data_IF_752392493330
#
_entry.id   IF_752392493330
#
_cell.length_a   1.000
_cell.length_b   1.000
_cell.length_c   1.000
_cell.angle_alpha   90.00
_cell.angle_beta   90.00
_cell.angle_gamma   90.00
#
_symmetry.space_group_name_H-M   'P 1'
#
loop_
_entity.id
_entity.type
_entity.pdbx_description
1 polymer ?
#
# COMPACT_ATOMS: atom_id res chain seq x y z
N UNK A 1 3.40 2.48 -5.29
CA UNK A 1 3.67 3.56 -5.49
C UNK A 1 3.54 4.34 -3.99
N UNK A 2 2.27 3.62 -3.20
CA UNK A 2 2.05 4.11 -2.03
C UNK A 2 3.34 3.15 -0.99
N UNK A 3 3.64 2.56 -1.60
CA UNK A 3 5.09 1.61 -0.36
C UNK A 3 6.43 2.47 -0.52
N UNK A 4 6.08 3.72 -0.76
CA UNK A 4 7.43 4.64 -1.18
C UNK A 4 7.30 6.01 -0.52
N UNK A 5 6.89 6.36 0.19
CA UNK A 5 6.54 7.61 0.59
C UNK A 5 5.75 7.84 1.97
N UNK A 6 5.91 8.77 2.85
CA UNK A 6 5.44 8.51 4.34
C UNK A 6 4.03 9.31 4.18
N UNK A 7 3.68 10.05 3.24
CA UNK A 7 2.43 10.47 3.05
C UNK A 7 2.37 11.27 1.09
N UNK A 8 1.44 10.92 0.79
CA UNK A 8 0.89 11.79 -0.54
C UNK A 8 -0.42 12.54 -0.52
N UNK A 9 -0.26 13.51 -1.71
CA UNK A 9 -1.43 14.58 -2.10
C UNK A 9 -2.03 14.78 -3.00
N UNK A 10 -3.24 14.99 -3.26
CA UNK A 10 -3.52 15.40 -4.93
C UNK A 10 -4.70 16.79 -4.65
N UNK A 11 -3.84 17.55 -5.22
CA UNK A 11 -4.53 19.14 -5.26
C UNK A 11 -5.32 18.93 -6.57
N UNK A 12 -6.64 19.79 -6.81
CA UNK A 12 -7.51 19.63 -7.56
C UNK A 12 -7.46 18.26 -8.63
N UNK A 13 -6.98 17.17 -8.44
CA UNK A 13 -7.32 16.24 -9.24
C UNK A 13 -8.38 15.25 -8.90
N UNK A 14 -8.22 14.64 -10.21
CA UNK A 14 -8.91 13.26 -10.55
C UNK A 14 -8.73 11.72 -10.16
N UNK A 15 -9.22 11.02 -9.17
CA UNK A 15 -8.80 9.66 -8.99
C UNK A 15 -9.47 8.76 -10.14
N UNK A 16 -9.76 9.62 -10.73
CA UNK A 16 -10.84 8.32 -11.65
C UNK A 16 -11.59 7.08 -11.35
N UNK A 17 -11.00 5.68 -12.27
CA UNK A 17 -11.60 4.42 -11.86
C UNK A 17 -10.46 4.33 -10.97
N UNK A 18 -9.58 4.96 -10.49
CA UNK A 18 -8.70 4.27 -9.10
C UNK A 18 -9.81 3.80 -8.00
N UNK A 19 -8.95 2.83 -7.33
CA UNK A 19 -9.62 2.02 -6.16
C UNK A 19 -8.32 2.36 -4.80
N UNK A 20 -8.87 2.38 -3.77
CA UNK A 20 -8.10 2.77 -2.50
C UNK A 20 -7.30 1.72 -1.66
N UNK A 21 -7.45 0.24 -2.62
CA UNK A 21 -7.10 -1.02 -1.51
C UNK A 21 -5.72 -0.26 -1.13
N UNK A 22 -5.09 0.26 -2.34
CA UNK A 22 -3.65 0.64 -2.14
C UNK A 22 -3.02 1.09 -0.96
N UNK A 23 -4.06 2.29 -1.02
CA UNK A 23 -3.52 3.59 0.26
C UNK A 23 -3.85 3.26 1.59
N UNK A 24 -4.07 1.85 2.02
CA UNK A 24 -4.68 1.21 3.53
C UNK A 24 -3.07 1.89 4.58
N UNK A 25 -2.15 1.86 3.58
CA UNK A 25 -0.96 2.07 4.75
C UNK A 25 -0.11 3.98 4.08
N UNK A 26 -0.61 4.31 3.17
CA UNK A 26 -0.20 5.60 2.90
C UNK A 26 -1.15 6.90 3.12
N UNK A 27 -0.68 7.90 4.40
CA UNK A 27 -1.86 8.81 4.50
C UNK A 27 -1.92 9.61 2.99
N UNK A 28 -3.18 9.94 3.17
CA UNK A 28 -3.61 9.90 2.06
C UNK A 28 -4.61 11.48 1.81
N UNK A 29 -3.96 12.82 1.23
CA UNK A 29 -4.83 13.84 0.64
C UNK A 29 -5.31 14.15 -0.37
N UNK A 30 -6.63 14.64 -0.27
CA UNK A 30 -7.39 15.02 -1.34
C UNK A 30 -7.75 16.50 -1.11
N UNK A 31 -7.52 17.24 -1.83
CA UNK A 31 -7.90 18.71 -2.05
C UNK A 31 -8.75 18.99 -3.39
N UNK A 32 -9.98 19.90 -3.40
CA UNK A 32 -10.36 20.13 -4.34
C UNK A 32 -11.53 21.54 -4.09
N UNK A 33 -11.63 22.07 -5.04
CA UNK A 33 -12.56 23.35 -5.22
C UNK A 33 -14.24 22.86 -5.71
N UNK A 34 -14.89 23.45 -4.72
CA UNK A 34 -16.38 23.08 -5.06
C UNK A 34 -16.99 23.52 -6.26
N UNK A 35 -16.21 24.56 -6.92
CA UNK A 35 -16.65 24.98 -8.28
C UNK A 35 -15.68 24.22 -9.34
N UNK A 36 -14.85 23.25 -9.23
CA UNK A 36 -14.28 22.92 -10.05
C UNK A 36 -15.39 21.18 -10.99
N UNK A 37 -16.07 21.55 -11.35
CA UNK A 37 -17.24 21.00 -12.11
C UNK A 37 -16.31 20.26 -13.08
N UNK A 38 -15.04 20.46 -13.75
CA UNK A 38 -14.42 19.82 -14.85
C UNK A 38 -14.42 18.18 -14.40
N UNK A 39 -14.82 17.60 -15.58
CA UNK A 39 -15.05 16.11 -15.11
C UNK A 39 -15.39 15.65 -14.34
N UNK A 40 -16.21 16.25 -13.43
CA UNK A 40 -17.25 16.22 -12.32
C UNK A 40 -15.66 15.92 -11.04
N UNK A 41 -14.62 16.19 -11.17
CA UNK A 41 -13.60 16.33 -9.98
C UNK A 41 -14.41 16.56 -8.60
N UNK A 42 -15.04 17.20 -8.38
CA UNK A 42 -15.35 17.83 -7.14
C UNK A 42 -16.44 16.92 -6.31
N UNK A 43 -17.01 16.03 -7.57
CA UNK A 43 -18.42 14.77 -7.08
C UNK A 43 -17.41 13.88 -6.65
N UNK A 44 -16.54 13.77 -7.46
CA UNK A 44 -15.58 12.53 -7.25
C UNK A 44 -14.67 12.49 -6.40
N UNK A 45 -14.37 14.09 -5.69
CA UNK A 45 -13.49 14.31 -4.54
C UNK A 45 -14.79 13.60 -3.21
N UNK A 46 -15.95 14.32 -3.42
CA UNK A 46 -16.91 14.14 -2.54
C UNK A 46 -17.32 12.70 -1.86
N UNK A 47 -17.63 11.97 -3.10
CA UNK A 47 -17.16 10.23 -3.29
C UNK A 47 -16.24 9.81 -2.62
N UNK A 48 -15.17 10.56 -2.94
CA UNK A 48 -13.69 9.38 -2.25
C UNK A 48 -13.68 10.01 -0.82
N UNK A 49 -13.91 11.01 -0.12
CA UNK A 49 -14.48 11.69 1.32
C UNK A 49 -15.13 10.77 2.02
N UNK A 50 -16.94 10.01 1.36
CA UNK A 50 -17.15 8.96 2.13
C UNK A 50 -16.52 7.70 2.09
N UNK A 51 -16.03 7.37 0.90
CA UNK A 51 -15.04 6.32 0.87
C UNK A 51 -14.03 5.82 1.44
N UNK A 52 -13.11 7.14 1.99
CA UNK A 52 -12.04 7.15 2.27
C UNK A 52 -12.37 6.90 4.32
N UNK A 53 -13.49 7.58 4.42
CA UNK A 53 -14.06 7.62 5.72
C UNK A 53 -14.59 6.41 6.10
N UNK A 54 -15.53 5.54 5.81
CA UNK A 54 -15.67 3.91 5.36
C UNK A 54 -14.59 3.66 5.65
N UNK A 55 -13.83 3.44 4.83
CA UNK A 55 -12.75 2.81 4.80
C UNK A 55 -11.84 2.56 6.36
N UNK A 56 -11.57 3.97 6.92
CA UNK A 56 -11.12 4.08 7.98
C UNK A 56 -11.67 3.54 9.23
N UNK A 57 -13.35 3.51 8.77
CA UNK A 57 -14.20 3.32 10.23
C UNK A 57 -13.84 1.87 10.59
N UNK A 58 -14.46 1.04 9.17
CA UNK A 58 -13.82 -0.40 8.65
C UNK A 58 -12.64 -1.12 9.24
N UNK A 59 -11.68 -0.12 9.28
CA UNK A 59 -9.86 -0.54 8.99
C UNK A 59 -9.54 0.88 10.28
N UNK A 60 -9.65 1.22 11.47
CA UNK A 60 -9.47 2.27 12.17
C UNK A 60 -8.04 2.23 12.17
N UNK A 61 -6.69 1.41 11.67
CA UNK A 61 -5.37 1.30 11.70
C UNK A 61 -4.85 1.67 10.31
N UNK A 62 -5.85 1.87 9.24
CA UNK A 62 -5.83 2.20 7.89
C UNK A 62 -6.10 3.40 7.22
N UNK A 63 -6.16 3.65 6.03
CA UNK A 63 -6.45 4.38 5.51
C UNK A 63 -6.57 6.06 6.30
N UNK A 64 -5.49 6.58 6.58
CA UNK A 64 -5.49 8.07 7.31
C UNK A 64 -5.43 9.00 6.11
N UNK A 65 -6.11 9.62 6.33
CA UNK A 65 -6.66 10.92 5.28
C UNK A 65 -7.54 12.31 5.60
N UNK A 66 -6.95 12.99 4.68
CA UNK A 66 -7.57 14.70 4.92
C UNK A 66 -7.78 14.82 3.52
N UNK A 67 -9.64 14.66 3.51
CA UNK A 67 -10.15 15.36 2.39
C UNK A 67 -10.49 16.71 2.48
N UNK A 68 -10.65 17.74 1.88
CA UNK A 68 -11.15 19.06 1.84
C UNK A 68 -11.42 19.78 0.29
N UNK A 69 -13.08 20.29 0.61
CA UNK A 69 -13.49 20.88 -0.88
C UNK A 69 -14.05 22.25 -0.68
N UNK A 70 -13.38 23.02 -0.87
CA UNK A 70 -13.74 24.55 -0.58
C UNK A 70 -14.78 25.05 -1.28
N UNK A 71 -15.83 25.46 -0.81
CA UNK A 71 -17.15 25.43 -1.37
C UNK A 71 -16.87 26.17 -2.72
N UNK A 72 -16.20 27.38 -2.25
CA UNK A 72 -16.40 28.43 -3.37
C UNK A 72 -15.52 28.69 -4.21
N UNK A 73 -14.50 27.91 -4.01
CA UNK A 73 -13.02 27.99 -4.96
C UNK A 73 -13.32 27.07 -6.63
N UNK A 74 -13.13 27.63 -6.66
CA UNK A 74 -12.40 26.55 -8.95
C UNK A 74 -11.09 25.51 -8.63
N UNK A 75 -10.72 25.74 -9.81
CA UNK A 75 -9.87 24.69 -9.99
C UNK A 75 -8.47 25.06 -9.55
N UNK A 76 -8.21 26.48 -9.11
CA UNK A 76 -7.49 26.87 -8.42
C UNK A 76 -8.50 27.14 -7.07
N UNK A 77 -7.59 26.24 -5.52
CA UNK A 77 -8.27 26.59 -4.31
C UNK A 77 -7.54 27.81 -3.37
N UNK A 78 -6.43 28.81 -3.85
CA UNK A 78 -6.07 29.80 -3.61
C UNK A 78 -5.31 29.69 -2.78
N UNK A 79 -4.59 28.52 -2.70
CA UNK A 79 -3.45 28.07 -2.12
C UNK A 79 -3.87 27.59 -0.71
N UNK A 80 -4.85 27.47 -0.29
CA UNK A 80 -5.93 26.81 0.51
C UNK A 80 -5.06 25.55 1.47
N UNK A 81 -5.09 24.44 0.07
CA UNK A 81 -4.45 23.59 0.03
C UNK A 81 -3.16 23.25 -0.10
N UNK A 82 -2.58 24.01 0.93
CA UNK A 82 -1.57 23.73 1.50
C UNK A 82 -1.33 23.38 2.95
N UNK A 83 -2.12 23.36 3.31
CA UNK A 83 -2.74 22.62 4.46
C UNK A 83 -2.38 21.22 4.77
N UNK A 84 -2.56 20.65 3.69
CA UNK A 84 -1.61 19.31 3.32
C UNK A 84 -0.31 19.42 3.98
N UNK A 85 0.47 20.57 3.68
CA UNK A 85 2.05 19.85 3.98
C UNK A 85 2.44 19.95 5.61
N UNK A 86 1.85 20.86 6.37
CA UNK A 86 2.12 20.70 7.66
C UNK A 86 1.32 19.17 8.07
N UNK A 87 0.50 18.80 7.71
CA UNK A 87 0.03 17.66 7.96
C UNK A 87 0.29 16.18 7.39
N UNK A 88 0.53 16.14 6.34
CA UNK A 88 1.69 15.45 5.93
C UNK A 88 3.18 15.26 6.30
N UNK A 89 3.82 16.17 7.08
CA UNK A 89 5.19 16.48 7.59
C UNK A 89 5.00 15.69 9.04
N UNK A 90 4.00 15.25 9.57
CA UNK A 90 3.66 14.43 10.54
C UNK A 90 3.75 13.08 10.69
N UNK A 91 4.04 12.76 9.36
CA UNK A 91 3.51 10.81 8.85
C UNK A 91 5.86 10.74 8.74
N UNK A 92 5.81 9.29 9.43
CA UNK A 92 7.22 8.38 8.99
C UNK A 92 6.15 7.45 8.09
N UNK A 93 7.29 6.84 7.02
CA UNK A 93 6.97 6.18 6.41
C UNK A 93 7.44 4.69 7.07
N UNK A 94 6.12 3.62 7.34
CA UNK A 94 6.14 2.21 7.37
C UNK A 94 6.85 1.68 6.54
N UNK A 95 8.48 1.04 6.06
CA UNK A 95 8.26 -0.03 5.05
C UNK A 95 7.77 -1.44 5.49
N UNK A 96 7.41 -1.95 6.81
CA UNK A 96 7.59 -2.67 6.80
C UNK A 96 6.01 -3.02 8.12
N UNK A 97 4.88 -2.68 6.94
CA UNK A 97 3.27 -2.25 7.89
C UNK A 97 2.79 -3.85 8.28
N UNK A 98 2.24 -4.17 9.21
CA UNK A 98 1.46 -5.83 9.55
C UNK A 98 0.47 -5.42 8.65
N UNK A 99 0.08 -5.02 8.16
CA UNK A 99 -1.30 -5.41 7.52
C UNK A 99 -0.91 -4.57 5.99
N UNK A 100 -1.38 -5.32 4.94
CA UNK A 100 -1.15 -4.77 3.41
C UNK A 100 -2.25 -4.98 2.88
N UNK A 101 -2.90 -4.14 1.44
CA UNK A 101 -4.02 -4.73 0.65
C UNK A 101 -3.13 -4.35 -0.98
N UNK A 102 -2.94 -5.07 -1.40
CA UNK A 102 -1.97 -4.49 -3.01
C UNK A 102 -3.41 -5.04 -4.08
N UNK A 103 -3.74 -4.22 -4.86
CA UNK A 103 -4.76 -4.43 -6.20
C UNK A 103 -3.83 -3.80 -7.28
N UNK A 104 -3.48 -4.68 -8.25
CA UNK A 104 -3.11 -5.09 -9.16
C UNK A 104 -4.51 -4.05 -10.56
N UNK A 105 -4.20 -2.93 -11.04
CA UNK A 105 -5.34 -2.01 -11.53
C UNK A 105 -3.88 -1.49 -13.29
N UNK A 106 -4.31 -0.02 -13.17
CA UNK A 106 -3.10 0.44 -14.07
C UNK A 106 -1.87 0.24 -13.63
N UNK A 107 -0.57 0.16 -14.09
CA UNK A 107 0.92 0.33 -13.93
C UNK A 107 0.97 -0.45 -12.93
N UNK A 108 0.83 -2.11 -13.14
CA UNK A 108 1.43 -3.10 -12.81
C UNK A 108 3.03 -3.05 -12.10
N UNK A 109 2.67 -3.57 -10.63
CA UNK A 109 4.38 -3.55 -10.16
C UNK A 109 4.60 -4.86 -9.67
N UNK A 110 5.58 -5.06 -10.14
CA UNK A 110 6.45 -6.49 -9.37
C UNK A 110 6.52 -6.49 -7.70
N UNK A 111 6.51 -5.57 -7.43
CA UNK A 111 6.56 -5.53 -5.59
C UNK A 111 5.86 -4.26 -5.08
N UNK A 112 5.15 -4.87 -3.52
CA UNK A 112 4.75 -4.06 -2.83
C UNK A 112 4.77 -4.16 -1.37
N UNK A 113 5.64 -3.14 -1.01
CA UNK A 113 6.14 -3.58 0.44
C UNK A 113 6.96 -5.25 0.74
N UNK A 114 6.00 -5.62 1.84
CA UNK A 114 7.53 -7.38 1.92
C UNK A 114 6.10 -8.23 1.00
N UNK A 115 5.37 -7.89 0.12
CA UNK A 115 4.91 -9.31 -1.38
C UNK A 115 5.42 -8.65 -2.68
N UNK A 116 6.57 -9.41 -3.35
CA UNK A 116 6.39 -9.41 -4.74
C UNK A 116 5.65 -10.50 -5.28
N UNK A 117 5.38 -10.00 -6.70
CA UNK A 117 4.84 -11.03 -7.92
C UNK A 117 5.37 -11.31 -8.86
N UNK A 118 6.64 -12.09 -9.17
CA UNK A 118 7.54 -12.23 -10.39
C UNK A 118 7.25 -12.16 -11.57
N UNK A 119 7.60 -11.11 -12.27
CA UNK A 119 7.25 -10.36 -13.23
C UNK A 119 6.34 -11.06 -14.58
N UNK A 120 7.08 -12.18 -14.91
CA UNK A 120 6.23 -13.21 -15.74
C UNK A 120 4.79 -13.63 -15.05
N UNK A 121 4.41 -13.21 -14.19
CA UNK A 121 2.85 -14.00 -13.22
C UNK A 121 2.40 -12.16 -12.70
N UNK A 122 2.54 -10.97 -13.28
CA UNK A 122 2.27 -9.93 -12.83
C UNK A 122 0.77 -10.27 -14.29
N UNK A 123 -0.13 -9.53 -13.69
CA UNK A 123 -1.97 -9.29 -14.24
C UNK A 123 -2.62 -8.69 -13.70
N UNK A 124 -3.02 -7.70 -14.58
CA UNK A 124 -4.35 -6.92 -13.83
C UNK A 124 -5.58 -7.61 -13.69
N UNK A 125 -6.19 -7.20 -11.99
CA UNK A 125 -7.10 -7.44 -11.50
C UNK A 125 -6.92 -8.61 -10.11
N UNK A 126 -5.35 -8.82 -10.15
CA UNK A 126 -4.88 -9.81 -8.64
C UNK A 126 -4.73 -8.99 -7.95
N UNK A 127 -5.53 -9.11 -6.79
CA UNK A 127 -5.91 -8.51 -5.57
C UNK A 127 -4.59 -9.44 -4.37
N UNK A 128 -4.29 -8.65 -2.85
CA UNK A 128 -3.89 -9.58 -1.92
C UNK A 128 -4.05 -8.99 -1.11
N UNK A 129 -4.83 -9.69 -0.08
CA UNK A 129 -4.73 -8.86 1.11
C UNK A 129 -3.49 -9.64 2.49
N UNK A 130 -2.72 -9.49 2.98
CA UNK A 130 -2.05 -9.89 3.43
C UNK A 130 -1.69 -9.31 5.37
N UNK A 131 -1.43 -9.95 6.09
CA UNK A 131 -1.66 -9.52 7.53
C UNK A 131 -0.59 -10.63 8.37
N UNK A 132 0.23 -9.82 9.29
CA UNK A 132 1.63 -10.41 10.55
C UNK A 132 0.95 -10.34 11.65
N UNK A 133 0.58 -11.88 12.40
CA UNK A 133 0.35 -12.08 14.11
C UNK A 133 1.51 -12.57 14.52
N UNK A 134 2.43 -12.07 15.43
CA UNK A 134 3.70 -12.87 15.39
C UNK A 134 4.37 -13.46 14.69
N UNK A 135 4.48 -14.49 14.58
CA UNK A 135 5.56 -15.59 13.21
C UNK A 135 4.54 -16.22 12.24
N UNK A 136 3.42 -15.41 12.45
CA UNK A 136 2.53 -16.16 11.54
C UNK A 136 1.95 -15.03 10.58
N UNK A 137 2.02 -15.63 9.01
CA UNK A 137 1.64 -14.75 8.16
C UNK A 137 0.31 -15.21 7.04
N UNK A 138 -0.84 -14.41 7.08
CA UNK A 138 -1.95 -14.99 6.45
C UNK A 138 -1.79 -14.12 5.50
N UNK A 139 -2.34 -14.95 4.57
CA UNK A 139 -2.41 -14.51 2.74
C UNK A 139 -3.90 -14.78 2.19
N UNK A 140 -4.28 -13.53 1.85
CA UNK A 140 -5.89 -14.07 0.41
C UNK A 140 -5.05 -13.29 -0.42
N UNK A 141 -5.37 -14.40 -1.71
CA UNK A 141 -4.21 -13.92 -3.11
C UNK A 141 -5.63 -14.27 -4.13
N UNK A 142 -5.89 -13.65 -5.06
CA UNK A 142 -6.55 -13.63 -6.23
C UNK A 142 -5.83 -13.56 -7.68
N UNK A 143 -6.29 -14.73 -8.17
CA UNK A 143 -5.79 -14.79 -9.31
C UNK A 143 -4.22 -14.41 -9.37
N UNK A 144 -3.56 -15.04 -8.43
CA UNK A 144 -1.80 -14.43 -8.33
C UNK A 144 -1.37 -16.28 -8.21
N UNK A 145 -0.75 -16.92 -9.41
CA UNK A 145 -0.37 -18.35 -9.22
C UNK A 145 0.67 -17.97 -8.32
N UNK A 146 1.77 -17.43 -8.01
CA UNK A 146 2.75 -17.02 -7.86
C UNK A 146 3.15 -16.10 -6.79
N UNK A 147 3.61 -16.41 -5.58
CA UNK A 147 4.06 -14.74 -4.96
C UNK A 147 5.32 -15.35 -4.27
N UNK A 148 6.42 -14.10 -3.71
CA UNK A 148 7.46 -14.00 -3.08
C UNK A 148 7.11 -13.01 -1.99
N UNK A 149 7.27 -13.86 -0.57
CA UNK A 149 7.05 -12.68 0.45
C UNK A 149 8.51 -12.37 1.35
N UNK A 150 8.76 -11.37 1.26
CA UNK A 150 10.20 -10.97 1.43
C UNK A 150 10.24 -10.66 2.95
N UNK A 151 10.90 -11.20 3.46
CA UNK A 151 11.50 -10.88 4.78
C UNK A 151 12.55 -10.48 5.62
N UNK A 152 12.22 -9.43 6.64
CA UNK A 152 13.20 -8.39 7.61
C UNK A 152 13.30 -8.79 8.96
N UNK A 153 13.88 -8.92 9.84
CA UNK A 153 13.55 -8.79 11.54
C UNK A 153 12.61 -7.51 11.90
N UNK A 154 12.65 -6.94 10.90
CA UNK A 154 11.56 -5.58 11.14
C UNK A 154 10.09 -5.94 11.15
N UNK A 155 10.00 -7.38 10.77
CA UNK A 155 8.62 -7.88 9.83
C UNK A 155 8.24 -8.98 11.20
N UNK A 156 9.34 -9.98 10.92
CA UNK A 156 8.61 -11.23 11.38
C UNK A 156 10.73 -11.86 12.77
N UNK A 157 10.61 -12.38 13.42
CA UNK A 157 11.94 -13.33 14.17
C UNK A 157 12.26 -14.24 13.49
N UNK A 158 13.37 -13.43 12.32
CA UNK A 158 14.03 -14.66 11.78
C UNK A 158 14.60 -16.07 12.11
N UNK A 159 15.01 -15.62 13.58
CA UNK A 159 15.58 -16.54 14.63
C UNK A 159 14.42 -17.80 15.26
N UNK A 160 13.22 -17.27 14.46
CA UNK A 160 12.00 -18.17 14.92
C UNK A 160 11.50 -18.86 13.82
N UNK A 161 11.35 -19.90 13.65
CA UNK A 161 9.89 -20.42 12.85
C UNK A 161 8.72 -19.56 12.10
N UNK A 162 8.79 -19.16 11.20
CA UNK A 162 7.94 -18.28 10.28
C UNK A 162 6.60 -19.08 9.87
N UNK A 163 5.27 -19.40 9.58
CA UNK A 163 4.15 -19.71 9.27
C UNK A 163 3.31 -18.61 8.13
N UNK A 164 3.24 -19.56 6.95
CA UNK A 164 2.77 -18.25 5.84
C UNK A 164 1.47 -19.47 5.58
N UNK A 165 0.37 -18.90 5.58
CA UNK A 165 -0.60 -19.44 5.07
C UNK A 165 -1.40 -18.27 3.62
N UNK A 166 -2.18 -19.26 2.38
CA UNK A 166 -2.62 -18.77 1.77
C UNK A 166 -3.98 -19.26 1.41
N UNK A 167 -5.10 -18.48 1.85
CA UNK A 167 -6.40 -19.25 1.48
C UNK A 167 -6.60 -20.28 2.23
N UNK A 168 -5.93 -19.61 2.98
CA UNK A 168 -6.53 -20.74 4.55
C UNK A 168 -5.70 -22.11 4.83
N UNK A 169 -4.64 -22.01 3.57
CA UNK A 169 -4.14 -23.29 3.46
C UNK A 169 -2.64 -23.17 3.72
N UNK A 170 -2.40 -24.20 4.55
CA UNK A 170 -0.68 -23.59 5.19
C UNK A 170 0.51 -23.69 4.14
N UNK A 171 0.99 -22.99 3.27
CA UNK A 171 1.93 -22.88 2.44
C UNK A 171 3.30 -23.19 2.86
N UNK A 172 3.91 -22.33 3.62
CA UNK A 172 5.28 -22.99 4.67
C UNK A 172 5.15 -22.89 5.90
N UNK A 173 5.92 -23.52 6.72
CA UNK A 173 6.44 -23.57 8.21
C UNK A 173 7.87 -23.85 8.50
N UNK A 174 8.47 -22.91 8.91
CA UNK A 174 10.15 -23.23 9.16
C UNK A 174 10.59 -21.99 9.28
N UNK A 175 11.65 -22.03 9.98
CA UNK A 175 12.96 -21.01 9.95
C UNK A 175 13.40 -20.30 8.56
N UNK A 176 13.79 -19.41 8.26
CA UNK A 176 14.50 -18.92 7.17
C UNK A 176 15.46 -18.12 6.79
N UNK A 177 16.52 -18.96 6.59
CA UNK A 177 17.58 -17.92 6.79
C UNK A 177 17.99 -16.11 6.05
N UNK A 178 18.35 -15.68 6.42
CA UNK A 178 18.81 -14.46 6.02
C UNK A 178 19.89 -14.74 4.98
N UNK A 179 20.31 -13.74 4.58
CA UNK A 179 21.49 -14.07 2.61
C UNK A 179 21.33 -13.02 2.08
N UNK A 180 22.90 -12.12 2.10
CA UNK A 180 23.62 -11.20 1.52
C UNK A 180 22.92 -11.14 0.60
N UNK A 181 22.51 -12.48 -0.68
CA UNK A 181 21.77 -12.58 -2.06
C UNK A 181 20.33 -11.62 -1.75
N UNK A 182 19.55 -11.75 -1.02
CA UNK A 182 18.75 -11.19 -1.28
C UNK A 182 18.68 -9.71 -0.43
N UNK A 183 19.39 -9.31 0.41
CA UNK A 183 19.65 -8.10 0.33
C UNK A 183 20.12 -7.35 -1.06
N UNK A 184 21.14 -7.59 -1.44
CA UNK A 184 21.64 -7.11 -2.71
C UNK A 184 20.38 -7.29 -4.28
N UNK A 185 19.54 -8.26 -4.20
CA UNK A 185 18.27 -8.28 -4.94
C UNK A 185 17.21 -7.46 -4.62
N UNK A 186 17.24 -6.73 -2.95
CA UNK A 186 16.31 -6.04 -2.68
C UNK A 186 16.81 -4.76 -3.22
N UNK A 187 18.43 -4.49 -3.09
CA UNK A 187 18.76 -2.86 -3.31
C UNK A 187 18.51 -2.62 -4.94
N UNK A 188 19.15 -3.65 -5.75
CA UNK A 188 18.98 -3.79 -6.89
C UNK A 188 17.43 -2.88 -7.56
N UNK A 189 16.39 -4.25 -7.06
CA UNK A 189 15.12 -3.04 -7.42
C UNK A 189 14.86 -2.25 -6.68
N UNK A 190 15.18 -1.36 -5.96
CA UNK A 190 15.03 -0.46 -4.80
C UNK A 190 16.26 -0.26 -4.13
N UNK A 191 16.84 0.77 -4.53
CA UNK A 191 18.23 1.32 -3.34
C UNK A 191 17.38 2.13 -2.16
N UNK A 192 16.60 1.95 -1.91
CA UNK A 192 16.11 2.04 0.09
C UNK A 192 16.28 1.19 0.96
N UNK A 193 17.41 1.23 1.81
CA UNK A 193 17.88 0.01 3.02
C UNK A 193 16.56 -0.17 4.09
N UNK A 194 15.73 0.81 4.06
CA UNK A 194 14.43 0.63 5.07
C UNK A 194 13.44 -0.44 4.78
N UNK A 195 13.74 -0.65 3.10
CA UNK A 195 12.89 -1.85 2.41
C UNK A 195 13.33 -2.53 2.54
N UNK A 196 14.87 -2.69 2.22
CA UNK A 196 15.48 -3.71 2.10
C UNK A 196 15.31 -5.14 2.65
N UNK A 197 14.55 -6.50 1.61
CA UNK A 197 15.02 -7.70 2.68
C UNK A 197 16.07 -8.59 2.70
N UNK A 198 16.23 -9.35 4.08
CA UNK A 198 17.12 -9.89 4.31
C UNK A 198 17.01 -11.34 4.20
N UNK A 199 15.53 -12.07 3.98
CA UNK A 199 15.42 -13.10 3.52
C UNK A 199 14.37 -13.25 2.80
N UNK A 200 13.38 -14.54 2.08
CA UNK A 200 11.94 -14.82 1.64
C UNK A 200 12.03 -16.07 1.12
N UNK A 201 10.74 -16.36 0.90
CA UNK A 201 9.88 -17.29 0.73
C UNK A 201 9.31 -17.28 -0.30
N UNK A 202 9.64 -18.25 -1.29
CA UNK A 202 8.80 -18.24 -2.90
C UNK A 202 7.33 -19.15 -2.82
N UNK A 203 6.41 -18.72 -2.88
CA UNK A 203 5.47 -19.66 -2.80
C UNK A 203 4.19 -20.32 -4.10
N UNK A 204 4.05 -21.41 -4.34
CA UNK A 204 3.17 -21.75 -5.32
C UNK A 204 1.83 -21.60 -4.85
N UNK A 205 0.67 -20.78 -5.78
CA UNK A 205 -0.71 -20.65 -4.72
C UNK A 205 -1.49 -21.53 -5.88
#
# INVERSE_FOLDING_TARGET
MADRWAAASMMAGHPNDAKPDNLRNLPFGLFMGGKDGAYNRNKVAEKWKGLLADLRKADPKGYEHMVRIYPEMGHWMKLKDAESLPWMAKFDRNPWPKKIIWRQAKGITSRFYWLQIPEKHLAKGQRITAGVDGQFIAIEAENTPRLVVRLSDQLVDLDKPVTISVNGEKKFSGTVKRSAREIIKSLDQRADPASAATASVTLKL
#
